data_IF_256132312547
#
_entry.id   IF_256132312547
#
_cell.length_a   1.000
_cell.length_b   1.000
_cell.length_c   1.000
_cell.angle_alpha   90.00
_cell.angle_beta   90.00
_cell.angle_gamma   90.00
#
_symmetry.space_group_name_H-M   'P 1'
#
loop_
_entity.id
_entity.type
_entity.pdbx_description
1 polymer ?
#
# COMPACT_ATOMS: atom_id res chain seq x y z
N UNK A 1 24.98 -30.31 -29.11
CA UNK A 1 25.08 -29.42 -29.47
C UNK A 1 24.10 -27.72 -30.05
N UNK A 2 22.46 -28.37 -30.32
CA UNK A 2 21.72 -27.99 -30.89
C UNK A 2 21.07 -27.06 -29.78
N UNK A 3 20.81 -27.99 -28.50
CA UNK A 3 20.35 -27.26 -27.83
C UNK A 3 21.05 -26.45 -27.10
N UNK A 4 22.01 -25.90 -26.58
CA UNK A 4 23.02 -25.16 -26.09
C UNK A 4 22.27 -23.72 -27.34
N UNK A 5 22.82 -23.31 -28.21
CA UNK A 5 22.30 -22.87 -29.22
C UNK A 5 20.89 -22.29 -28.67
N UNK A 6 19.50 -23.20 -29.05
CA UNK A 6 18.18 -22.74 -28.55
C UNK A 6 18.28 -22.20 -27.14
N UNK A 7 19.40 -22.52 -26.13
CA UNK A 7 18.95 -22.47 -25.12
C UNK A 7 19.89 -20.71 -25.02
N UNK A 8 21.11 -20.56 -25.34
CA UNK A 8 21.34 -19.25 -25.92
C UNK A 8 20.75 -17.84 -26.21
N UNK A 9 19.67 -18.58 -27.67
CA UNK A 9 18.79 -17.69 -28.24
C UNK A 9 17.31 -17.13 -26.82
N UNK A 10 16.77 -18.55 -26.38
CA UNK A 10 15.58 -17.97 -25.45
C UNK A 10 16.63 -16.83 -24.39
N UNK A 11 17.44 -17.16 -24.21
CA UNK A 11 17.76 -16.32 -23.00
C UNK A 11 18.19 -14.56 -23.13
N UNK A 12 18.90 -14.82 -24.71
CA UNK A 12 18.87 -13.11 -25.42
C UNK A 12 17.26 -12.56 -25.19
N UNK A 13 16.27 -13.18 -26.10
CA UNK A 13 15.06 -13.32 -26.12
C UNK A 13 14.58 -12.87 -24.65
N UNK A 14 14.92 -13.09 -23.73
CA UNK A 14 14.26 -12.89 -22.48
C UNK A 14 14.96 -11.66 -22.12
N UNK A 15 16.05 -11.16 -22.37
CA UNK A 15 16.65 -10.76 -21.06
C UNK A 15 16.73 -8.97 -22.51
N UNK A 16 15.65 -9.64 -23.36
CA UNK A 16 15.36 -8.13 -24.56
C UNK A 16 13.78 -7.77 -23.73
N UNK A 17 13.12 -8.52 -23.83
CA UNK A 17 11.62 -8.65 -23.15
C UNK A 17 11.56 -8.10 -22.04
N UNK A 18 13.05 -8.07 -20.82
CA UNK A 18 12.78 -7.52 -19.65
C UNK A 18 13.50 -6.50 -19.70
N UNK A 19 14.35 -6.10 -20.79
CA UNK A 19 14.61 -4.91 -20.41
C UNK A 19 13.45 -3.72 -21.50
N UNK A 20 13.26 -3.90 -22.41
CA UNK A 20 11.71 -3.40 -23.06
C UNK A 20 10.87 -3.50 -21.54
N UNK A 21 10.60 -4.02 -20.59
CA UNK A 21 9.88 -3.74 -19.95
C UNK A 21 9.71 -2.95 -18.65
N UNK A 22 10.98 -2.95 -18.49
CA UNK A 22 11.37 -2.19 -17.17
C UNK A 22 11.89 -0.71 -17.94
N UNK A 23 11.86 -0.57 -19.45
CA UNK A 23 12.00 0.68 -19.96
C UNK A 23 10.25 1.36 -20.21
N UNK A 24 9.44 0.35 -20.22
CA UNK A 24 7.81 1.11 -20.18
C UNK A 24 7.34 1.27 -18.67
N UNK A 25 8.00 0.34 -17.98
CA UNK A 25 7.92 0.45 -16.48
C UNK A 25 8.36 2.04 -15.68
N UNK A 26 9.38 2.61 -16.24
CA UNK A 26 10.10 3.72 -15.98
C UNK A 26 9.61 4.47 -16.47
N UNK A 27 9.17 4.71 -17.82
CA UNK A 27 8.37 5.85 -18.79
C UNK A 27 7.05 6.05 -18.27
N UNK A 28 6.43 4.67 -17.62
CA UNK A 28 4.89 4.98 -16.88
C UNK A 28 5.95 5.39 -15.07
N UNK A 29 6.15 5.05 -15.05
CA UNK A 29 6.22 6.03 -13.58
C UNK A 29 6.90 7.63 -13.72
N UNK A 30 7.20 7.64 -14.47
CA UNK A 30 7.95 9.00 -14.88
C UNK A 30 6.23 10.37 -15.54
N UNK A 31 5.40 9.32 -15.94
CA UNK A 31 4.13 10.19 -16.06
C UNK A 31 3.51 9.74 -15.10
N UNK A 32 3.73 9.60 -13.86
CA UNK A 32 3.36 9.98 -12.47
C UNK A 32 2.39 8.34 -12.29
N UNK A 33 2.14 7.21 -13.52
CA UNK A 33 2.25 6.15 -12.90
C UNK A 33 2.45 5.41 -11.45
N UNK A 34 1.79 4.88 -10.44
CA UNK A 34 2.92 4.78 -9.12
C UNK A 34 2.85 3.07 -9.60
N UNK A 35 2.13 2.33 -9.82
CA UNK A 35 2.02 0.85 -9.92
C UNK A 35 1.45 -0.03 -8.63
N UNK A 36 1.77 -1.42 -8.84
CA UNK A 36 1.19 -1.72 -7.80
C UNK A 36 -0.23 -2.29 -7.25
N UNK A 37 -0.50 -2.85 -6.22
CA UNK A 37 -1.86 -2.95 -5.67
C UNK A 37 -2.06 -1.58 -5.06
N UNK A 38 -3.51 -0.94 -5.36
CA UNK A 38 -4.08 -0.39 -4.81
C UNK A 38 -4.07 0.30 -3.73
N UNK A 39 -4.19 0.61 -2.38
CA UNK A 39 -4.32 0.86 -1.40
C UNK A 39 -6.13 0.72 -0.91
N UNK A 40 -6.45 -0.29 -0.10
CA UNK A 40 -7.94 -0.20 0.30
C UNK A 40 -7.90 0.72 1.44
N UNK A 41 -7.18 1.36 2.25
CA UNK A 41 -7.55 2.23 2.95
C UNK A 41 -7.39 3.70 2.27
N UNK A 42 -8.71 4.78 2.04
CA UNK A 42 -8.30 6.30 1.87
C UNK A 42 -8.58 6.80 2.57
N UNK A 43 -8.51 8.58 2.60
CA UNK A 43 -7.99 9.85 3.38
C UNK A 43 -9.38 9.41 4.05
N UNK A 44 -10.99 9.29 3.55
CA UNK A 44 -12.11 9.23 3.49
C UNK A 44 -12.31 8.29 4.88
N UNK A 45 -11.83 6.68 4.37
CA UNK A 45 -11.87 5.92 5.12
C UNK A 45 -11.05 6.04 6.36
N UNK A 46 -9.60 6.64 6.09
CA UNK A 46 -9.21 6.66 7.66
C UNK A 46 -9.94 7.81 8.71
N UNK A 47 -10.76 8.90 7.74
CA UNK A 47 -11.90 9.56 9.16
C UNK A 47 -12.51 9.27 9.80
N UNK A 48 -13.37 8.10 8.60
CA UNK A 48 -14.74 8.03 9.53
C UNK A 48 -14.02 6.41 10.09
N UNK A 49 -12.71 5.55 9.88
CA UNK A 49 -12.69 4.93 11.23
C UNK A 49 -12.10 5.61 12.54
N UNK A 50 -11.88 6.55 12.36
CA UNK A 50 -11.22 7.71 13.47
C UNK A 50 -12.28 7.86 14.11
N UNK A 51 -13.33 8.34 13.66
CA UNK A 51 -14.36 8.76 14.55
C UNK A 51 -15.23 7.51 15.27
N UNK A 52 -15.20 6.70 14.31
CA UNK A 52 -16.25 5.46 14.67
C UNK A 52 -15.92 4.95 15.62
N UNK A 53 -14.44 4.51 15.59
CA UNK A 53 -13.54 4.13 16.74
C UNK A 53 -13.26 4.43 17.69
N UNK A 54 -13.37 5.82 17.80
CA UNK A 54 -13.57 6.86 19.10
C UNK A 54 -14.63 6.96 20.10
N UNK A 55 -15.85 6.25 18.96
CA UNK A 55 -17.38 6.05 19.98
C UNK A 55 -16.76 4.24 20.46
N UNK A 56 -16.86 4.29 21.90
CA UNK A 56 -16.98 3.22 22.80
C UNK A 56 -17.37 1.97 22.15
N UNK A 57 -19.15 2.59 22.05
CA UNK A 57 -20.15 1.62 21.58
C UNK A 57 -19.72 0.63 20.65
N UNK A 58 -19.07 1.48 19.53
CA UNK A 58 -18.56 0.21 18.69
C UNK A 58 -17.44 -0.85 18.23
N UNK A 59 -17.90 -1.57 18.02
CA UNK A 59 -16.85 -3.17 18.43
C UNK A 59 -16.21 -3.02 16.54
N UNK A 60 -14.84 -3.05 16.97
CA UNK A 60 -13.87 -3.20 15.59
C UNK A 60 -14.26 -3.61 14.54
N UNK A 61 -15.11 -5.01 14.88
CA UNK A 61 -15.40 -6.00 13.73
C UNK A 61 -16.16 -5.17 12.92
N UNK A 62 -17.06 -4.45 13.47
CA UNK A 62 -18.73 -3.74 12.37
C UNK A 62 -17.89 -2.78 11.77
N UNK A 63 -17.66 -1.63 12.44
CA UNK A 63 -16.50 -0.31 11.99
C UNK A 63 -15.82 -1.20 10.59
N UNK A 64 -14.76 -2.60 10.59
CA UNK A 64 -14.17 -2.99 9.74
C UNK A 64 -15.09 -2.98 8.90
N UNK A 65 -16.35 -4.31 8.58
CA UNK A 65 -16.99 -4.89 7.86
C UNK A 65 -18.25 -3.24 6.97
N UNK A 66 -18.09 -2.76 7.94
CA UNK A 66 -19.03 -1.44 7.36
C UNK A 66 -17.85 -0.12 6.60
N UNK A 67 -16.61 -0.09 6.57
CA UNK A 67 -15.69 0.48 5.65
C UNK A 67 -15.31 -0.76 4.86
N UNK A 68 -15.70 -1.62 4.42
CA UNK A 68 -15.04 -2.69 4.02
C UNK A 68 -13.62 -3.19 3.46
N UNK A 69 -13.27 -2.63 5.42
CA UNK A 69 -11.16 -3.51 4.95
C UNK A 69 -11.74 -4.72 6.64
N UNK A 70 -10.67 -5.66 6.37
CA UNK A 70 -10.48 -6.58 7.30
C UNK A 70 -10.09 -5.31 8.49
N UNK A 71 -10.69 -6.53 9.95
CA UNK A 71 -10.10 -5.80 11.51
C UNK A 71 -8.10 -5.30 10.98
N UNK A 72 -7.66 -6.37 10.55
CA UNK A 72 -6.67 -6.40 10.60
C UNK A 72 -5.88 -4.87 9.73
N UNK A 73 -6.46 -4.38 8.83
CA UNK A 73 -5.99 -3.66 8.01
C UNK A 73 -6.58 -1.96 9.36
N UNK A 74 -8.01 -2.52 9.46
CA UNK A 74 -8.21 -1.11 10.32
C UNK A 74 -7.04 -1.04 11.55
N UNK A 75 -6.95 -1.67 12.16
CA UNK A 75 -6.45 -1.88 13.59
C UNK A 75 -4.32 -1.45 12.83
N UNK A 76 -4.20 -1.73 11.52
CA UNK A 76 -2.91 -1.20 11.33
C UNK A 76 -3.05 0.95 10.73
N UNK A 77 -3.87 1.36 10.79
CA UNK A 77 -4.36 2.64 10.79
C UNK A 77 -4.78 3.32 11.75
N UNK A 78 -5.17 2.65 12.59
CA UNK A 78 -6.00 3.36 13.55
C UNK A 78 -6.32 2.50 14.60
N UNK A 79 -5.78 2.81 15.87
CA UNK A 79 -6.02 2.40 17.58
C UNK A 79 -6.80 1.92 18.03
N UNK A 80 -7.78 1.48 19.31
CA UNK A 80 -8.71 1.04 19.70
C UNK A 80 -9.49 2.30 20.63
N UNK A 81 -8.74 3.98 20.58
CA UNK A 81 -9.08 5.05 21.00
C UNK A 81 -9.39 5.99 19.85
N UNK A 82 -9.11 5.33 18.10
CA UNK A 82 -9.55 6.27 16.89
C UNK A 82 -8.52 7.01 16.51
N UNK A 83 -7.53 6.88 17.46
CA UNK A 83 -6.14 7.92 17.07
C UNK A 83 -5.46 7.04 15.88
N UNK A 84 -4.26 7.78 14.85
CA UNK A 84 -3.77 7.74 13.47
C UNK A 84 -2.88 6.59 13.76
N UNK A 85 -2.22 5.68 13.60
CA UNK A 85 -0.53 4.95 13.91
C UNK A 85 -0.04 5.61 12.63
N UNK A 86 1.24 5.37 12.89
CA UNK A 86 2.22 5.66 11.58
C UNK A 86 1.37 5.40 10.32
N UNK A 87 1.33 4.58 9.61
CA UNK A 87 0.56 3.85 8.42
C UNK A 87 -0.66 5.19 8.03
N UNK A 88 -1.16 5.31 8.94
CA UNK A 88 -2.43 6.78 8.66
C UNK A 88 -1.66 7.99 8.66
N UNK A 89 -0.65 8.64 9.67
CA UNK A 89 -0.10 9.38 8.55
C UNK A 89 0.45 9.73 7.21
N UNK A 90 1.21 8.33 7.09
CA UNK A 90 1.86 8.82 5.61
C UNK A 90 0.17 8.83 5.23
N UNK A 91 -1.06 8.50 4.82
CA UNK A 91 -2.06 8.67 4.13
C UNK A 91 -2.52 10.57 4.50
N UNK A 92 -2.43 10.61 5.67
CA UNK A 92 -2.82 12.47 5.58
C UNK A 92 -1.77 13.09 5.59
N UNK A 93 -0.81 12.72 4.64
CA UNK A 93 0.22 13.47 4.15
C UNK A 93 1.23 13.98 5.30
N UNK A 94 0.61 14.14 6.76
CA UNK A 94 1.79 14.32 7.50
C UNK A 94 2.82 13.36 7.55
N UNK A 95 4.20 13.96 6.99
CA UNK A 95 5.21 13.88 6.64
C UNK A 95 6.20 13.77 7.92
N UNK A 96 6.23 12.46 8.75
CA UNK A 96 6.80 12.51 10.00
C UNK A 96 6.89 13.74 11.08
N UNK A 97 6.01 13.83 12.24
CA UNK A 97 5.87 14.40 13.34
C UNK A 97 5.65 13.20 14.37
N UNK A 98 6.48 12.60 14.54
CA UNK A 98 6.75 11.44 15.83
C UNK A 98 7.97 10.63 15.48
N UNK A 99 8.88 11.52 15.59
CA UNK A 99 10.18 11.08 16.40
C UNK A 99 11.30 11.25 17.44
N UNK A 100 10.37 12.41 17.94
CA UNK A 100 11.40 13.17 19.19
C UNK A 100 10.77 12.82 20.72
N UNK A 101 9.75 11.93 20.60
CA UNK A 101 8.93 11.95 22.26
C UNK A 101 9.20 10.51 22.37
N UNK A 102 10.36 9.76 22.85
CA UNK A 102 11.11 8.43 23.60
C UNK A 102 11.98 8.76 23.45
N UNK A 103 13.26 8.95 24.93
CA UNK A 103 14.41 8.76 25.53
C UNK A 103 15.41 8.93 24.56
#
# INVERSE_FOLDING_TARGET
MVFGIFATLAEFERDLIHERTMAGLAAARARGRAGGRPRVMTKQKLKAAMALMADRDNAARDVAVQLGVSVSTLYAYVDAKGQPRERASELLGKRGVRSKIAA
#
